data_IF_245809678421
#
_entry.id   IF_245809678421
#
_cell.length_a   1.000
_cell.length_b   1.000
_cell.length_c   1.000
_cell.angle_alpha   90.00
_cell.angle_beta   90.00
_cell.angle_gamma   90.00
#
_symmetry.space_group_name_H-M   'P 1'
#
loop_
_entity.id
_entity.type
_entity.pdbx_description
1 polymer ?
#
# COMPACT_ATOMS: atom_id res chain seq x y z
N UNK A 1 -12.47 17.82 5.99
CA UNK A 1 -11.85 16.17 5.95
C UNK A 1 -11.82 15.46 7.60
N UNK A 2 -12.49 14.47 7.53
CA UNK A 2 -12.62 13.83 8.44
C UNK A 2 -11.43 13.13 8.78
N UNK A 3 -10.64 13.08 10.05
CA UNK A 3 -9.81 12.40 10.58
C UNK A 3 -9.80 10.68 10.52
N UNK A 4 -10.62 10.29 10.47
CA UNK A 4 -10.20 8.74 10.68
C UNK A 4 -10.28 7.99 10.12
N UNK A 5 -9.89 8.13 8.70
CA UNK A 5 -9.31 7.16 7.25
C UNK A 5 -7.68 7.85 7.44
N UNK A 6 -7.03 6.40 7.87
CA UNK A 6 -5.53 6.79 8.31
C UNK A 6 -4.93 5.36 8.94
N UNK A 7 -3.78 5.32 8.81
CA UNK A 7 -3.08 3.78 9.66
C UNK A 7 -2.80 4.73 11.21
N UNK A 8 -3.24 3.95 11.83
CA UNK A 8 -2.15 4.46 13.85
C UNK A 8 -1.63 3.33 13.74
N UNK A 9 -0.30 3.88 14.49
CA UNK A 9 0.99 2.73 15.25
C UNK A 9 0.61 2.76 16.29
N UNK A 10 0.83 1.70 17.10
CA UNK A 10 0.63 1.58 18.44
C UNK A 10 1.88 0.85 19.14
N UNK A 11 2.27 1.17 19.88
CA UNK A 11 3.59 1.03 20.57
C UNK A 11 3.31 -0.08 21.88
N UNK A 12 3.53 -1.36 22.13
CA UNK A 12 3.16 -2.30 23.19
C UNK A 12 4.56 -1.38 24.09
N UNK A 13 3.69 -1.05 25.58
CA UNK A 13 4.43 -1.10 26.90
C UNK A 13 4.70 -1.76 27.29
N UNK A 14 3.75 -2.70 27.55
CA UNK A 14 3.83 -4.14 28.21
C UNK A 14 3.04 -4.33 29.24
N UNK A 15 2.52 -5.90 29.62
CA UNK A 15 1.17 -5.94 30.05
C UNK A 15 0.12 -5.84 29.31
N UNK A 16 0.15 -5.33 27.53
CA UNK A 16 -0.96 -5.51 26.80
C UNK A 16 -1.33 -3.99 26.72
N UNK A 17 -0.51 -3.02 27.57
CA UNK A 17 -0.69 -1.59 27.24
C UNK A 17 -0.38 -1.19 26.25
N UNK A 18 -1.12 -0.31 25.15
CA UNK A 18 -0.47 0.02 23.90
C UNK A 18 -0.90 1.38 24.01
N UNK A 19 0.40 2.49 23.28
CA UNK A 19 0.16 3.78 23.37
C UNK A 19 0.44 4.52 21.67
N UNK A 20 -0.62 4.89 21.46
CA UNK A 20 -0.64 5.26 20.03
C UNK A 20 0.70 6.66 19.44
N UNK A 21 1.79 5.95 19.02
CA UNK A 21 2.79 6.56 18.75
C UNK A 21 2.69 7.13 17.86
N UNK A 22 2.62 6.93 16.34
CA UNK A 22 2.25 8.06 15.21
C UNK A 22 0.53 7.77 14.18
N UNK A 23 0.44 8.84 13.57
CA UNK A 23 -0.45 8.62 12.33
C UNK A 23 -0.56 9.09 11.56
N UNK A 24 -0.59 7.86 10.19
CA UNK A 24 -0.09 8.41 9.04
C UNK A 24 -1.74 8.64 7.91
N UNK A 25 -2.09 9.24 7.66
CA UNK A 25 -2.72 9.97 6.93
C UNK A 25 -3.35 8.67 5.45
N UNK A 26 -3.76 8.44 5.14
CA UNK A 26 -4.54 7.31 3.82
C UNK A 26 -5.78 6.99 3.97
N UNK A 27 -6.61 7.99 3.20
CA UNK A 27 -7.99 7.71 2.97
C UNK A 27 -8.33 6.65 2.25
N UNK A 28 -9.37 6.20 3.06
CA UNK A 28 -9.80 4.83 2.54
C UNK A 28 -8.93 3.20 2.52
N UNK A 29 -7.65 3.45 3.16
CA UNK A 29 -6.95 2.32 3.95
C UNK A 29 -7.56 1.34 3.89
N UNK A 30 -7.62 0.43 3.78
CA UNK A 30 -8.09 -1.11 4.10
C UNK A 30 -7.17 -2.26 4.81
N UNK A 31 -5.69 -2.49 3.97
CA UNK A 31 -5.11 -3.24 4.67
C UNK A 31 -3.64 -2.63 4.27
N UNK A 32 -2.93 -2.75 5.78
CA UNK A 32 -1.40 -2.41 6.11
C UNK A 32 -0.97 -3.81 6.29
N UNK A 33 0.58 -3.86 5.80
CA UNK A 33 1.57 -4.65 6.06
C UNK A 33 2.54 -3.95 6.78
N UNK A 34 3.58 -4.32 8.29
CA UNK A 34 4.12 -3.88 8.79
C UNK A 34 5.42 -4.55 8.03
N UNK A 35 6.91 -4.50 8.03
CA UNK A 35 7.66 -5.52 7.29
C UNK A 35 9.26 -4.50 7.49
N UNK A 36 10.27 -4.97 7.15
CA UNK A 36 11.34 -4.27 6.91
C UNK A 36 11.38 -4.59 5.43
N UNK A 37 10.98 -3.72 4.32
CA UNK A 37 11.04 -4.22 3.13
C UNK A 37 12.71 -3.30 2.93
N UNK A 38 13.22 -2.63 3.02
CA UNK A 38 14.48 -2.23 2.16
C UNK A 38 15.66 -2.54 2.83
N UNK A 39 15.55 -3.72 4.27
CA UNK A 39 16.33 -4.56 4.45
C UNK A 39 17.26 -3.48 5.78
N UNK A 40 17.12 -2.69 6.07
CA UNK A 40 17.98 -1.54 6.99
C UNK A 40 17.64 -1.48 8.36
N UNK A 41 16.99 -2.73 8.37
CA UNK A 41 16.52 -3.22 10.16
C UNK A 41 15.48 -2.21 11.29
N UNK A 42 14.59 -1.24 10.51
CA UNK A 42 13.92 -0.62 10.72
C UNK A 42 12.43 -0.99 10.23
N UNK A 43 11.25 -0.70 10.23
CA UNK A 43 9.44 -1.14 10.09
C UNK A 43 9.13 -0.33 9.06
N UNK A 44 9.29 -0.79 8.66
CA UNK A 44 8.24 -0.13 7.58
C UNK A 44 6.66 -0.32 7.26
N UNK A 45 5.94 0.26 6.40
CA UNK A 45 4.68 -0.29 6.01
C UNK A 45 4.16 0.35 4.47
N UNK A 46 3.62 -1.31 4.21
CA UNK A 46 3.46 -1.34 2.74
C UNK A 46 1.65 -1.06 2.75
N UNK A 47 0.53 -0.23 2.29
CA UNK A 47 -0.46 -0.01 3.11
C UNK A 47 -1.35 0.11 1.04
N UNK A 48 -2.88 -0.54 1.49
CA UNK A 48 -3.91 -0.32 0.00
C UNK A 48 -4.96 0.29 0.53
N UNK A 49 -5.31 1.34 -0.60
CA UNK A 49 -6.33 1.93 -0.17
C UNK A 49 -7.46 1.52 -0.73
N UNK A 50 -8.69 1.22 -0.47
CA UNK A 50 -9.98 0.64 -1.70
C UNK A 50 -10.58 1.89 -1.81
N UNK A 51 -10.31 2.64 -1.01
CA UNK A 51 -11.05 4.14 -1.15
C UNK A 51 -10.49 5.41 -0.96
N UNK A 52 -9.44 5.57 -1.77
CA UNK A 52 -8.79 6.66 -2.38
C UNK A 52 -9.34 7.60 -3.06
N UNK A 53 -9.52 8.97 -2.73
CA UNK A 53 -9.55 10.17 -3.37
C UNK A 53 -9.23 10.10 -4.98
N UNK A 54 -9.60 9.26 -6.12
CA UNK A 54 -9.31 8.72 -7.09
C UNK A 54 -9.46 10.14 -7.93
N UNK A 55 -10.19 11.45 -7.72
CA UNK A 55 -9.93 12.27 -8.49
C UNK A 55 -8.33 13.44 -8.42
N UNK A 56 -7.83 13.58 -6.99
CA UNK A 56 -7.28 14.26 -6.77
C UNK A 56 -6.38 13.74 -6.06
N UNK A 57 -5.98 12.30 -5.86
CA UNK A 57 -4.88 11.46 -5.24
C UNK A 57 -5.10 10.20 -5.47
N UNK A 58 -5.07 9.77 -6.71
CA UNK A 58 -5.67 8.19 -6.95
C UNK A 58 -4.05 7.17 -6.72
N UNK A 59 -3.23 7.84 -6.98
CA UNK A 59 -2.11 6.89 -6.16
C UNK A 59 -2.08 7.01 -4.90
N UNK A 60 -2.94 7.27 -3.49
CA UNK A 60 -2.95 6.47 -2.68
C UNK A 60 -3.65 5.27 -2.28
N UNK A 61 -4.15 4.74 -3.60
CA UNK A 61 -4.68 3.60 -3.38
C UNK A 61 -3.38 2.66 -3.75
N UNK A 62 -2.05 2.70 -3.38
CA UNK A 62 -0.96 2.11 -2.70
C UNK A 62 0.07 3.09 -2.25
N UNK A 63 0.44 2.68 -0.89
CA UNK A 63 1.34 3.83 -0.62
C UNK A 63 2.37 2.95 0.37
N UNK A 64 3.87 2.89 0.22
CA UNK A 64 4.78 2.21 1.11
C UNK A 64 5.38 3.44 1.76
N UNK A 65 5.33 3.41 3.12
CA UNK A 65 5.57 4.02 4.02
C UNK A 65 7.39 3.71 4.00
N UNK A 66 8.25 4.50 4.20
CA UNK A 66 9.36 3.84 4.16
C UNK A 66 9.77 4.57 5.72
N UNK A 67 10.08 3.84 6.52
CA UNK A 67 10.52 4.34 8.26
C UNK A 67 12.04 4.39 7.74
N UNK A 68 12.66 5.89 8.14
CA UNK A 68 13.79 6.19 8.27
C UNK A 68 13.82 6.84 10.05
N UNK A 69 14.24 5.66 10.47
CA UNK A 69 14.73 6.19 12.09
C UNK A 69 13.17 6.46 13.05
N UNK A 70 12.37 6.27 12.67
CA UNK A 70 10.74 6.70 12.84
C UNK A 70 10.26 7.51 12.50
N UNK A 71 10.52 8.02 11.65
CA UNK A 71 10.07 8.90 10.13
C UNK A 71 9.83 8.15 9.31
N UNK A 72 8.07 8.47 9.07
CA UNK A 72 7.51 7.67 7.79
C UNK A 72 7.64 8.60 6.35
N UNK A 73 8.17 7.97 5.32
CA UNK A 73 7.99 8.93 4.11
C UNK A 73 7.21 8.51 3.40
N UNK A 74 5.88 8.99 2.95
CA UNK A 74 5.26 8.04 1.66
C UNK A 74 5.25 8.15 0.37
N UNK A 75 5.57 6.86 -0.42
CA UNK A 75 6.53 6.59 -1.58
C UNK A 75 5.08 5.97 -2.55
N UNK A 76 5.06 6.08 -3.78
CA UNK A 76 4.12 5.44 -4.77
C UNK A 76 4.57 5.53 -6.48
N UNK A 77 3.65 4.98 -6.71
CA UNK A 77 4.24 4.96 -8.07
C UNK A 77 2.88 5.11 -9.42
N UNK A 78 3.63 4.83 -10.53
CA UNK A 78 1.94 5.72 -11.45
C UNK A 78 1.37 4.85 -11.68
N UNK A 79 1.67 3.34 -12.17
CA UNK A 79 1.03 1.94 -12.37
C UNK A 79 -0.06 1.98 -11.03
N UNK A 80 0.29 1.76 -9.98
CA UNK A 80 -0.54 1.58 -8.67
C UNK A 80 -1.70 1.92 -8.85
N UNK A 81 -2.36 2.84 -9.95
CA UNK A 81 -3.99 2.97 -10.23
C UNK A 81 -4.80 1.80 -11.21
N UNK A 82 -3.70 1.16 -11.89
CA UNK A 82 -4.46 0.19 -12.48
C UNK A 82 -5.37 -0.88 -12.23
N UNK A 83 -5.31 -1.19 -10.88
CA UNK A 83 -6.74 -1.79 -10.10
C UNK A 83 -7.00 -1.29 -9.28
N UNK A 84 -8.02 -1.49 -8.18
CA UNK A 84 -8.81 -1.55 -6.82
C UNK A 84 -8.40 -2.32 -5.84
N UNK A 85 -7.70 -2.06 -5.36
CA UNK A 85 -6.82 -2.83 -4.02
C UNK A 85 -7.89 -3.18 -3.17
N UNK A 86 -7.75 -4.41 -2.34
CA UNK A 86 -8.64 -4.80 -1.37
C UNK A 86 -7.34 -5.63 -0.42
N UNK A 87 -7.07 -6.40 -1.48
CA UNK A 87 -5.97 -7.40 -0.38
C UNK A 87 -4.97 -6.92 -0.57
N UNK A 88 -3.72 -7.79 -0.07
CA UNK A 88 -2.25 -7.46 -0.26
C UNK A 88 -1.46 -8.33 0.57
N UNK A 89 -0.55 -9.08 0.20
CA UNK A 89 0.61 -10.21 0.63
C UNK A 89 1.71 -9.76 0.64
N UNK A 90 2.52 -10.28 1.28
CA UNK A 90 4.18 -10.34 1.60
C UNK A 90 4.89 -11.61 1.93
N UNK A 91 5.83 -11.43 0.50
CA UNK A 91 6.84 -12.44 0.94
C UNK A 91 7.67 -12.67 -0.75
N UNK A 92 8.81 -13.71 -0.46
CA UNK A 92 9.60 -13.75 -1.38
C UNK A 92 9.20 -14.28 -2.14
N UNK A 93 8.71 -14.12 -3.27
CA UNK A 93 8.07 -14.70 -4.62
C UNK A 93 8.79 -15.30 -5.52
N UNK A 94 9.90 -14.35 -6.00
CA UNK A 94 10.67 -15.00 -6.73
C UNK A 94 11.99 -15.55 -6.11
N UNK A 95 12.21 -15.83 -5.19
CA UNK A 95 13.22 -16.59 -4.00
C UNK A 95 14.56 -15.88 -4.07
N UNK A 96 14.81 -14.54 -4.26
CA UNK A 96 15.79 -13.31 -4.35
C UNK A 96 16.48 -13.05 -2.79
N UNK A 97 15.13 -13.23 -1.89
CA UNK A 97 15.63 -12.98 -0.46
C UNK A 97 15.25 -11.92 0.48
N UNK A 98 14.75 -10.89 -0.74
CA UNK A 98 13.59 -9.96 0.14
C UNK A 98 12.68 -10.24 0.01
N UNK A 99 11.75 -8.86 0.72
CA UNK A 99 10.11 -9.26 0.11
C UNK A 99 9.35 -8.89 -0.72
N UNK A 100 8.66 -9.58 -1.47
CA UNK A 100 7.48 -8.69 -2.27
C UNK A 100 6.78 -8.72 -2.21
N UNK A 101 5.29 -8.45 -2.66
CA UNK A 101 3.96 -7.40 -2.69
C UNK A 101 3.35 -7.98 -3.30
N UNK A 102 2.09 -8.59 -3.19
CA UNK A 102 0.80 -9.41 -4.22
C UNK A 102 0.00 -8.55 -3.59
N UNK A 103 -0.47 -7.74 -5.06
CA UNK A 103 -2.09 -6.52 -4.64
C UNK A 103 -3.21 -7.56 -5.35
N UNK A 104 -4.18 -7.90 -4.58
CA UNK A 104 -5.45 -8.59 -4.93
C UNK A 104 -6.51 -7.55 -5.29
N UNK A 105 -6.77 -7.54 -6.84
CA UNK A 105 -7.86 -6.48 -6.91
C UNK A 105 -9.35 -6.76 -6.66
N UNK A 106 -9.93 -5.93 -6.09
CA UNK A 106 -11.56 -6.38 -6.73
C UNK A 106 -12.46 -4.62 -6.82
N UNK A 107 -12.44 -5.23 -8.42
CA UNK A 107 -13.26 -4.04 -9.40
C UNK A 107 -14.84 -4.41 -8.68
N UNK A 108 -15.60 -5.00 -8.54
CA UNK A 108 -17.05 -4.48 -7.93
C UNK A 108 -17.52 -4.02 -6.79
N UNK A 109 -17.60 -2.93 -6.46
CA UNK A 109 -17.72 -2.16 -5.44
C UNK A 109 -19.22 -1.20 -5.73
N UNK A 110 -19.73 -0.44 -4.65
CA UNK A 110 -20.78 0.24 -4.52
C UNK A 110 -20.29 1.67 -5.36
N UNK A 111 -19.96 1.72 -6.54
CA UNK A 111 -19.68 2.88 -7.74
C UNK A 111 -19.90 4.38 -7.38
N UNK A 112 -21.21 4.06 -6.53
CA UNK A 112 -22.14 5.38 -5.80
C UNK A 112 -21.32 5.67 -4.60
N UNK A 113 -20.72 5.06 -4.07
CA UNK A 113 -20.09 5.52 -2.37
C UNK A 113 -18.95 6.22 -2.73
N UNK A 114 -18.35 6.36 -3.88
CA UNK A 114 -17.06 7.17 -4.33
C UNK A 114 -16.88 7.77 -5.61
N UNK A 115 -16.65 9.02 -5.70
CA UNK A 115 -16.75 9.70 -6.63
C UNK A 115 -15.28 8.59 -7.64
N UNK A 116 -15.60 7.25 -8.34
CA UNK A 116 -14.38 6.90 -9.08
C UNK A 116 -14.49 7.68 -10.37
N UNK A 117 -13.34 8.29 -11.51
CA UNK A 117 -13.57 8.71 -12.37
C UNK A 117 -14.21 7.86 -13.53
N UNK A 118 -15.00 7.86 -14.58
CA UNK A 118 -15.72 6.92 -15.23
C UNK A 118 -14.55 6.23 -16.18
N UNK A 119 -13.02 6.69 -16.60
CA UNK A 119 -12.25 6.38 -17.03
C UNK A 119 -11.58 5.00 -16.36
N UNK A 120 -11.24 5.49 -15.22
CA UNK A 120 -10.56 4.27 -14.13
C UNK A 120 -11.34 3.38 -13.89
N UNK A 121 -12.76 2.91 -13.86
CA UNK A 121 -14.12 1.93 -14.08
C UNK A 121 -13.88 1.51 -15.55
N UNK A 122 -14.26 1.79 -16.52
CA UNK A 122 -13.74 1.69 -17.77
C UNK A 122 -12.44 0.45 -18.05
N UNK A 123 -11.10 1.31 -17.15
CA UNK A 123 -10.08 0.67 -17.59
C UNK A 123 -9.34 -0.70 -16.55
N UNK A 124 -10.04 -0.89 -15.24
CA UNK A 124 -10.24 -1.74 -14.86
C UNK A 124 -11.19 -3.23 -15.07
N UNK A 125 -12.26 -2.54 -15.96
CA UNK A 125 -13.26 -3.67 -16.10
C UNK A 125 -12.59 -4.18 -17.14
N UNK A 126 -12.28 -3.21 -18.38
CA UNK A 126 -11.51 -3.99 -19.76
C UNK A 126 -9.93 -4.60 -19.68
N UNK A 127 -8.90 -4.06 -18.45
CA UNK A 127 -7.66 -4.53 -18.52
C UNK A 127 -7.02 -4.54 -17.20
N UNK A 128 -7.90 -4.36 -15.79
CA UNK A 128 -7.48 -4.74 -14.69
C UNK A 128 -7.08 -5.97 -14.37
N UNK A 129 -5.68 -6.12 -13.97
CA UNK A 129 -5.29 -7.35 -13.30
C UNK A 129 -5.92 -7.44 -12.39
N UNK A 130 -6.23 -8.92 -12.10
CA UNK A 130 -6.77 -9.67 -10.88
C UNK A 130 -5.59 -9.09 -9.91
N UNK A 131 -4.65 -9.72 -10.21
CA UNK A 131 -3.36 -9.71 -9.11
C UNK A 131 -2.38 -8.68 -9.68
N UNK A 132 -1.59 -7.83 -8.70
CA UNK A 132 -0.57 -6.95 -9.22
C UNK A 132 0.68 -7.76 -8.43
N UNK A 133 1.84 -8.15 -8.98
CA UNK A 133 2.86 -8.44 -8.28
C UNK A 133 4.04 -6.91 -8.41
N UNK A 134 4.18 -6.49 -7.36
CA UNK A 134 5.59 -5.53 -6.57
C UNK A 134 7.03 -6.68 -6.61
N UNK A 135 7.91 -6.95 -7.68
CA UNK A 135 9.32 -7.36 -6.76
C UNK A 135 10.43 -6.12 -6.51
N UNK A 136 10.59 -6.33 -5.27
CA UNK A 136 11.33 -5.76 -4.38
C UNK A 136 12.74 -6.19 -5.32
N UNK A 137 14.11 -5.47 -5.27
CA UNK A 137 15.34 -5.31 -6.30
C UNK A 137 16.51 -5.30 -5.67
N UNK A 138 16.58 -5.08 -4.11
CA UNK A 138 17.54 -5.25 -2.98
C UNK A 138 18.95 -6.14 -3.46
N UNK A 139 17.91 -6.92 -4.20
CA UNK A 139 19.18 -8.41 -4.17
C UNK A 139 19.53 -8.69 -6.03
N UNK A 140 19.12 -7.96 -6.42
CA UNK A 140 19.45 -7.87 -8.09
C UNK A 140 20.80 -7.06 -8.51
N UNK A 141 21.30 -7.82 -8.82
CA UNK A 141 23.12 -7.17 -9.08
C UNK A 141 22.29 -6.20 -10.32
N UNK A 142 22.80 -4.74 -9.98
CA UNK A 142 22.56 -3.85 -11.01
C UNK A 142 22.60 -4.36 -12.61
N UNK A 143 21.82 -4.38 -12.86
CA UNK A 143 21.98 -3.99 -14.70
C UNK A 143 23.23 -3.46 -15.11
N UNK A 144 23.68 -4.02 -15.60
CA UNK A 144 25.44 -2.98 -16.44
C UNK A 144 24.46 -2.95 -17.77
N UNK A 145 24.70 -1.49 -17.68
CA UNK A 145 24.62 -0.95 -18.42
C UNK A 145 25.50 -0.34 -19.20
#
# INVERSE_FOLDING_TARGET
MKKYHGIRVYLNRGGLKFEQSLSLPLNGADKALARDYDQDGDTDIAAVSYFPNYKTKPRESFVYFENDNGRFKPNTFRTCISGRWLTMDAGDVDGDGDIDLALGNYTYGADKAIHVPEFLIKTWEQRGPPVMILYNNLRQPKADH
#
